data_IF_840539453245
#
_entry.id   IF_840539453245
#
_cell.length_a   1.000
_cell.length_b   1.000
_cell.length_c   1.000
_cell.angle_alpha   90.00
_cell.angle_beta   90.00
_cell.angle_gamma   90.00
#
_symmetry.space_group_name_H-M   'P 1'
#
loop_
_entity.id
_entity.type
_entity.pdbx_description
1 polymer ?
#
# COMPACT_ATOMS: atom_id res chain seq x y z
N UNK A 1 -7.82 -32.55 33.69
CA UNK A 1 -8.48 -32.09 32.94
C UNK A 1 -7.08 -30.68 31.86
N UNK A 2 -6.84 -31.12 31.40
CA UNK A 2 -5.56 -30.00 31.00
C UNK A 2 -6.18 -29.43 29.26
N UNK A 3 -6.29 -28.25 29.46
CA UNK A 3 -6.46 -27.52 28.05
C UNK A 3 -5.49 -26.39 27.90
N UNK A 4 -4.35 -26.83 27.37
CA UNK A 4 -3.85 -26.15 26.73
C UNK A 4 -4.15 -25.79 25.35
N UNK A 5 -4.04 -24.67 24.80
CA UNK A 5 -4.38 -23.67 23.41
C UNK A 5 -5.47 -22.53 23.06
N UNK A 6 -5.07 -21.59 23.83
CA UNK A 6 -5.49 -20.49 22.78
C UNK A 6 -4.41 -19.49 21.82
N UNK A 7 -4.39 -20.06 20.92
CA UNK A 7 -3.38 -19.70 19.59
C UNK A 7 -4.23 -18.21 19.83
N UNK A 8 -3.31 -16.97 20.09
CA UNK A 8 -3.96 -15.78 19.87
C UNK A 8 -2.45 -14.98 19.25
N UNK A 9 -2.17 -15.86 18.41
CA UNK A 9 -0.81 -15.49 17.47
C UNK A 9 -1.75 -14.25 16.43
N UNK A 10 -2.17 -12.88 17.03
CA UNK A 10 -2.76 -12.05 16.12
C UNK A 10 -1.24 -10.75 15.96
N UNK A 11 -1.19 -10.92 14.58
CA UNK A 11 0.00 -9.60 14.34
C UNK A 11 1.13 -9.96 14.12
N UNK A 12 1.63 -11.10 13.26
CA UNK A 12 2.44 -11.15 12.60
C UNK A 12 2.58 -9.54 11.81
N UNK A 13 2.41 -8.61 12.15
CA UNK A 13 3.02 -7.44 11.69
C UNK A 13 4.69 -7.85 11.16
N UNK A 14 4.77 -7.77 10.07
CA UNK A 14 6.26 -8.31 9.68
C UNK A 14 6.51 -6.93 9.27
N UNK A 15 7.15 -6.13 10.66
CA UNK A 15 8.25 -5.46 10.61
C UNK A 15 9.40 -5.75 9.56
N UNK A 16 9.66 -6.46 8.29
CA UNK A 16 10.57 -6.50 7.23
C UNK A 16 11.38 -5.28 7.09
N UNK A 17 12.02 -5.49 7.66
CA UNK A 17 13.32 -4.20 8.21
C UNK A 17 12.99 -3.37 6.95
N UNK A 18 12.95 -1.78 7.47
CA UNK A 18 13.26 -0.75 6.42
C UNK A 18 14.79 -0.85 5.72
N UNK A 19 14.35 -1.08 4.32
CA UNK A 19 15.60 -1.27 3.82
C UNK A 19 15.23 -0.15 2.85
N UNK A 20 15.41 1.58 2.48
CA UNK A 20 14.95 2.24 1.98
C UNK A 20 15.06 1.72 0.28
N UNK A 21 16.16 1.28 -0.01
CA UNK A 21 16.34 0.89 -1.58
C UNK A 21 15.87 -0.77 -2.07
N UNK A 22 15.05 -1.12 -1.21
CA UNK A 22 14.07 -2.39 -1.86
C UNK A 22 12.78 -1.93 -2.89
N UNK A 23 12.65 -2.84 -3.83
CA UNK A 23 12.56 -2.27 -4.59
C UNK A 23 10.59 -3.00 -3.78
N UNK A 24 9.67 -2.25 -4.06
CA UNK A 24 8.69 -2.23 -3.33
C UNK A 24 7.48 -2.88 -4.92
N UNK A 25 6.18 -4.24 -4.68
CA UNK A 25 5.49 -4.11 -5.58
C UNK A 25 4.22 -4.00 -4.82
N UNK A 26 3.24 -2.62 -4.90
CA UNK A 26 2.26 -2.52 -4.96
C UNK A 26 1.31 -2.86 -5.68
N UNK A 27 0.00 -3.46 -4.62
CA UNK A 27 -0.95 -3.81 -5.19
C UNK A 27 -2.25 -2.95 -5.50
N UNK A 28 -2.16 -2.12 -6.30
CA UNK A 28 -3.01 -0.96 -6.22
C UNK A 28 -4.68 -1.83 -6.71
N UNK A 29 -5.60 -1.19 -6.71
CA UNK A 29 -7.20 -1.77 -7.30
C UNK A 29 -6.87 -1.93 -8.18
N UNK A 30 -6.71 -1.40 -9.29
CA UNK A 30 -6.54 -1.55 -10.76
C UNK A 30 -5.23 -1.80 -11.36
N UNK A 31 -4.18 -1.35 -10.84
CA UNK A 31 -2.49 -1.50 -11.49
C UNK A 31 -1.87 -1.84 -9.88
N UNK A 32 -0.92 -2.95 -10.88
CA UNK A 32 0.37 -4.01 -9.58
C UNK A 32 1.26 -2.71 -10.25
N UNK A 33 1.93 -1.47 -9.59
CA UNK A 33 3.03 -0.99 -9.52
C UNK A 33 4.18 -1.39 -9.04
N UNK A 34 5.23 -1.79 -9.45
CA UNK A 34 6.48 -2.62 -9.32
C UNK A 34 7.49 -1.22 -9.30
N UNK A 35 8.42 -0.66 -7.77
CA UNK A 35 9.55 0.24 -8.28
C UNK A 35 9.95 0.38 -6.73
N UNK A 36 10.96 1.78 -6.99
CA UNK A 36 11.27 2.38 -5.42
C UNK A 36 10.11 3.25 -5.31
N UNK A 37 9.85 3.46 -2.98
CA UNK A 37 8.62 3.77 -2.82
C UNK A 37 8.53 4.94 -3.35
N UNK A 38 9.76 6.06 -3.81
CA UNK A 38 9.74 7.37 -4.08
C UNK A 38 8.55 7.45 -5.95
N UNK A 39 8.81 5.85 -6.64
CA UNK A 39 8.09 5.38 -8.33
C UNK A 39 7.11 5.73 -8.12
N UNK A 40 6.80 4.66 -7.08
CA UNK A 40 5.54 3.98 -6.69
C UNK A 40 4.31 5.39 -6.70
N UNK A 41 5.30 6.59 -5.42
CA UNK A 41 4.42 7.51 -5.36
C UNK A 41 3.87 8.38 -6.05
N UNK A 42 5.03 8.41 -7.25
CA UNK A 42 4.82 9.26 -8.28
C UNK A 42 3.41 8.88 -9.28
N UNK A 43 3.15 7.55 -9.62
CA UNK A 43 2.30 7.09 -10.21
C UNK A 43 1.44 7.14 -9.61
N UNK A 44 0.89 7.17 -8.29
CA UNK A 44 -0.44 6.98 -7.50
C UNK A 44 -0.84 8.38 -7.83
N UNK A 45 0.43 9.66 -7.25
CA UNK A 45 -0.43 10.98 -7.55
C UNK A 45 -1.06 10.85 -8.81
N UNK A 46 -0.29 10.23 -10.16
CA UNK A 46 -0.68 11.11 -11.47
C UNK A 46 -2.27 9.64 -12.00
N UNK A 47 -2.46 8.72 -11.07
CA UNK A 47 -3.41 7.86 -11.04
C UNK A 47 -4.53 8.63 -10.38
N UNK A 48 -4.13 9.41 -8.92
CA UNK A 48 -4.75 10.23 -8.37
C UNK A 48 -5.99 11.01 -9.05
N UNK A 49 -4.81 12.11 -10.10
CA UNK A 49 -5.36 13.20 -10.41
C UNK A 49 -6.14 12.60 -11.94
N UNK A 50 -5.44 11.55 -12.21
CA UNK A 50 -6.57 11.22 -13.63
C UNK A 50 -7.71 11.11 -13.20
N UNK A 51 -7.89 9.74 -12.32
CA UNK A 51 -9.40 10.05 -11.74
C UNK A 51 -10.36 10.41 -11.22
N UNK A 52 -9.65 11.75 -10.49
CA UNK A 52 -10.06 12.58 -10.03
C UNK A 52 -10.88 13.57 -11.20
N UNK A 53 -10.12 13.81 -12.28
CA UNK A 53 -10.80 14.84 -13.87
C UNK A 53 -11.58 14.12 -14.48
N UNK A 54 -11.16 11.96 -14.51
CA UNK A 54 -12.51 11.29 -14.26
C UNK A 54 -13.95 11.44 -14.07
N UNK A 55 -13.85 12.45 -12.78
CA UNK A 55 -14.62 12.36 -11.84
C UNK A 55 -15.15 10.73 -10.82
N UNK A 56 -14.00 10.16 -10.90
CA UNK A 56 -14.34 8.99 -9.58
C UNK A 56 -13.76 9.17 -8.64
N UNK A 57 -14.17 9.95 -7.83
CA UNK A 57 -13.38 10.68 -6.44
C UNK A 57 -13.20 9.53 -5.42
N UNK A 58 -13.62 8.20 -5.38
CA UNK A 58 -13.84 7.19 -4.91
C UNK A 58 -12.29 6.06 -5.32
N UNK A 59 -11.97 6.34 -6.33
CA UNK A 59 -10.93 5.95 -6.49
C UNK A 59 -9.19 6.84 -6.71
N UNK A 60 -9.62 7.95 -6.80
CA UNK A 60 -9.17 9.10 -6.40
C UNK A 60 -8.25 9.18 -4.86
N UNK A 61 -9.37 9.28 -3.93
CA UNK A 61 -8.91 8.74 -2.36
C UNK A 61 -8.32 7.62 -1.91
N UNK A 62 -8.75 6.30 -3.01
CA UNK A 62 -7.76 5.18 -2.68
C UNK A 62 -6.32 5.51 -3.48
N UNK A 63 -6.61 6.13 -4.13
CA UNK A 63 -5.21 5.98 -5.14
C UNK A 63 -3.76 7.35 -4.25
N UNK A 64 -4.89 8.35 -3.75
CA UNK A 64 -4.08 9.24 -2.91
C UNK A 64 -3.97 8.14 -1.09
N UNK A 65 -4.29 7.28 -1.07
CA UNK A 65 -3.82 6.70 0.69
C UNK A 65 -2.89 5.44 0.05
N UNK A 66 -2.77 5.23 -0.88
CA UNK A 66 -1.59 4.42 -2.03
C UNK A 66 -0.20 5.20 -2.03
N UNK A 67 -0.49 6.17 -2.51
CA UNK A 67 0.52 7.30 -2.49
C UNK A 67 1.28 7.63 -0.99
N UNK A 68 0.51 8.36 0.35
CA UNK A 68 0.42 8.16 1.18
C UNK A 68 1.45 7.62 1.65
N UNK A 69 1.12 6.46 1.66
CA UNK A 69 1.52 5.29 2.51
C UNK A 69 2.66 4.70 1.77
N UNK A 70 3.49 5.11 0.85
CA UNK A 70 4.76 5.02 -0.02
C UNK A 70 5.81 6.34 0.42
N UNK A 71 5.00 7.41 1.11
CA UNK A 71 5.56 8.41 1.24
C UNK A 71 6.10 9.06 2.76
N UNK A 72 4.96 7.91 3.47
CA UNK A 72 5.68 7.82 5.42
C UNK A 72 6.41 6.82 5.09
#
# INVERSE_FOLDING_TARGET
MNTKNMKRGRNQRRRQGTNPNRAFDSNGPDVRIRGTANQIFDKYQALARDASSAGDRVKAENYLQHAEHYFR
#
